data_IF_093950569475
#
_entry.id   IF_093950569475
#
_cell.length_a   1.000
_cell.length_b   1.000
_cell.length_c   1.000
_cell.angle_alpha   90.00
_cell.angle_beta   90.00
_cell.angle_gamma   90.00
#
_symmetry.space_group_name_H-M   'P 1'
#
loop_
_entity.id
_entity.type
_entity.pdbx_description
1 polymer ?
#
# COMPACT_ATOMS: atom_id res chain seq x y z
N UNK A 1 -26.80 -9.36 -10.46
CA UNK A 1 -26.35 -8.76 -11.43
C UNK A 1 -25.76 -7.44 -11.01
N UNK A 2 -26.54 -6.77 -10.05
CA UNK A 2 -25.52 -5.34 -9.32
C UNK A 2 -24.97 -5.34 -8.55
N UNK A 3 -25.37 -6.76 -7.45
CA UNK A 3 -23.48 -7.12 -6.48
C UNK A 3 -22.51 -7.54 -6.69
N UNK A 4 -22.54 -8.28 -8.48
CA UNK A 4 -21.45 -8.89 -8.59
C UNK A 4 -20.99 -7.61 -9.24
N UNK A 5 -21.14 -6.62 -10.16
CA UNK A 5 -21.04 -5.60 -10.59
C UNK A 5 -20.13 -4.80 -9.16
N UNK A 6 -20.53 -4.60 -7.99
CA UNK A 6 -20.42 -3.86 -6.73
C UNK A 6 -18.86 -4.49 -6.32
N UNK A 7 -19.35 -6.29 -6.13
CA UNK A 7 -17.92 -6.66 -5.77
C UNK A 7 -16.52 -6.41 -6.92
N UNK A 8 -17.10 -6.83 -8.08
CA UNK A 8 -16.45 -6.61 -9.05
C UNK A 8 -15.34 -5.21 -8.92
N UNK A 9 -16.21 -4.03 -9.01
CA UNK A 9 -15.52 -2.82 -8.63
C UNK A 9 -14.41 -2.80 -7.15
N UNK A 10 -15.21 -3.36 -6.36
CA UNK A 10 -14.48 -3.15 -5.08
C UNK A 10 -12.95 -4.15 -5.39
N UNK A 11 -13.40 -5.28 -5.81
CA UNK A 11 -12.15 -6.46 -6.42
C UNK A 11 -11.32 -5.37 -7.38
N UNK A 12 -11.59 -4.56 -8.11
CA UNK A 12 -10.72 -3.80 -8.85
C UNK A 12 -10.15 -2.75 -7.91
N UNK A 13 -10.79 -2.14 -7.20
CA UNK A 13 -10.34 -1.11 -6.66
C UNK A 13 -9.18 -1.45 -5.76
N UNK A 14 -9.47 -2.80 -5.08
CA UNK A 14 -8.46 -3.42 -3.88
C UNK A 14 -7.20 -3.98 -4.73
N UNK A 15 -7.60 -4.25 -6.08
CA UNK A 15 -6.47 -5.29 -7.16
C UNK A 15 -5.78 -3.88 -7.16
N UNK A 16 -5.99 -2.70 -7.84
CA UNK A 16 -5.51 -1.19 -8.48
C UNK A 16 -4.46 -0.97 -6.91
N UNK A 17 -5.25 -0.72 -5.58
CA UNK A 17 -4.51 -0.64 -4.35
C UNK A 17 -3.34 -1.32 -4.40
N UNK A 18 -3.09 -2.65 -4.54
CA UNK A 18 -2.10 -3.69 -4.44
C UNK A 18 -1.42 -3.61 -5.25
N UNK A 19 -1.71 -3.45 -6.58
CA UNK A 19 -0.65 -3.21 -7.92
C UNK A 19 0.33 -1.74 -7.75
N UNK A 20 -0.45 -0.41 -7.18
CA UNK A 20 0.10 0.45 -6.67
C UNK A 20 1.42 0.31 -5.86
N UNK A 21 0.93 -0.78 -4.14
CA UNK A 21 1.71 -1.04 -3.74
C UNK A 21 2.77 -1.79 -3.96
N UNK A 22 2.77 -3.00 -5.08
CA UNK A 22 3.63 -3.86 -5.28
C UNK A 22 4.53 -2.93 -6.37
N UNK A 23 4.25 -2.34 -7.16
CA UNK A 23 4.81 -1.11 -8.44
C UNK A 23 5.70 -0.20 -7.39
N UNK A 24 5.48 0.16 -6.53
CA UNK A 24 6.61 0.65 -5.76
C UNK A 24 7.38 0.33 -4.87
N UNK A 25 7.15 -1.07 -4.56
CA UNK A 25 7.87 -2.04 -3.59
C UNK A 25 8.66 -2.72 -4.88
N UNK A 26 8.56 -2.86 -5.80
CA UNK A 26 9.23 -3.75 -6.97
C UNK A 26 10.45 -2.71 -7.02
N UNK A 27 9.97 -1.19 -7.51
CA UNK A 27 10.57 0.12 -8.03
C UNK A 27 11.97 0.25 -7.15
N UNK A 28 11.56 0.23 -5.49
CA UNK A 28 12.82 0.35 -4.51
C UNK A 28 13.97 -0.92 -4.19
N UNK A 29 13.41 -2.02 -4.57
CA UNK A 29 14.16 -3.38 -4.58
C UNK A 29 14.71 -3.08 -5.61
N UNK A 30 14.62 -3.32 -6.60
CA UNK A 30 15.98 -2.95 -8.37
C UNK A 30 16.63 -1.78 -7.85
N UNK A 31 16.06 -0.72 -7.18
CA UNK A 31 16.85 0.73 -7.11
C UNK A 31 18.33 0.07 -5.89
N UNK A 32 17.68 -0.52 -4.98
CA UNK A 32 18.77 -0.92 -3.80
C UNK A 32 19.74 -2.11 -4.69
N UNK A 33 19.81 -2.62 -5.50
CA UNK A 33 20.75 -4.07 -5.51
C UNK A 33 21.31 -2.95 -7.02
N UNK A 34 21.00 -2.40 -7.80
CA UNK A 34 21.74 -1.26 -8.83
C UNK A 34 22.55 -0.31 -7.90
N UNK A 35 22.30 0.13 -6.74
CA UNK A 35 23.30 1.04 -6.02
C UNK A 35 24.46 -0.24 -5.48
N UNK A 36 24.18 -0.99 -5.45
CA UNK A 36 25.10 -2.48 -4.76
C UNK A 36 25.86 -2.88 -5.47
N UNK A 37 25.48 -2.29 -6.88
CA UNK A 37 26.33 -3.55 -8.14
C UNK A 37 26.89 -1.97 -8.51
N UNK A 38 26.42 -0.54 -8.38
CA UNK A 38 27.34 0.88 -8.88
C UNK A 38 28.44 1.00 -7.90
N UNK A 39 28.47 0.94 -6.54
CA UNK A 39 29.48 0.74 -5.51
C UNK A 39 30.75 -0.20 -5.88
N UNK A 40 30.45 -1.27 -6.55
CA UNK A 40 31.63 -1.88 -6.75
C UNK A 40 32.50 -1.69 -7.57
N UNK A 41 32.28 -0.43 -8.81
CA UNK A 41 33.33 -0.65 -9.41
C UNK A 41 33.55 0.87 -9.81
N UNK A 42 33.88 1.31 -9.21
CA UNK A 42 34.39 2.48 -8.50
C UNK A 42 33.75 4.28 -8.11
N UNK A 43 34.20 4.40 -6.29
CA UNK A 43 33.53 5.54 -5.95
C UNK A 43 32.46 6.54 -6.60
N UNK A 44 31.63 6.35 -6.63
CA UNK A 44 30.72 7.75 -6.84
C UNK A 44 30.43 8.08 -5.54
N UNK A 45 30.60 9.88 -5.38
CA UNK A 45 30.51 10.73 -4.72
C UNK A 45 28.77 10.73 -3.79
N UNK A 46 28.87 11.07 -2.78
CA UNK A 46 27.30 10.80 -2.43
C UNK A 46 26.74 12.66 -3.26
N UNK A 47 27.71 13.18 -3.91
CA UNK A 47 26.53 13.96 -4.43
C UNK A 47 25.95 13.74 -5.61
N UNK A 48 26.12 12.85 -6.81
CA UNK A 48 25.58 12.55 -7.66
C UNK A 48 24.84 11.71 -7.59
N UNK A 49 24.28 11.06 -6.30
CA UNK A 49 23.07 10.09 -5.48
C UNK A 49 22.36 10.67 -5.56
N UNK A 50 22.21 12.17 -5.08
CA UNK A 50 21.22 13.06 -4.81
C UNK A 50 20.86 13.52 -5.92
N UNK A 51 21.45 13.92 -6.81
CA UNK A 51 21.10 14.65 -8.11
C UNK A 51 20.33 13.51 -8.95
N UNK A 52 20.24 12.34 -8.79
CA UNK A 52 19.28 11.62 -9.35
C UNK A 52 17.57 10.81 -8.25
N UNK A 53 17.53 11.86 -7.75
CA UNK A 53 16.70 11.82 -6.65
C UNK A 53 15.51 11.81 -7.60
N UNK A 54 15.05 10.78 -7.85
CA UNK A 54 13.18 10.55 -8.81
C UNK A 54 11.77 11.64 -8.43
N UNK A 55 11.30 11.89 -8.97
CA UNK A 55 10.20 12.73 -8.63
C UNK A 55 9.54 11.95 -7.86
N UNK A 56 9.20 10.74 -7.79
CA UNK A 56 8.69 10.11 -7.22
C UNK A 56 9.21 10.20 -5.55
N UNK A 57 10.18 10.34 -5.17
CA UNK A 57 10.76 10.84 -4.01
C UNK A 57 10.44 11.46 -2.97
N UNK A 58 10.28 12.58 -4.23
CA UNK A 58 10.39 14.38 -4.05
C UNK A 58 8.78 14.45 -3.41
N UNK A 59 8.21 13.91 -4.54
CA UNK A 59 6.48 14.52 -4.40
C UNK A 59 6.11 13.19 -4.10
N UNK A 60 5.80 12.10 -4.07
CA UNK A 60 5.15 10.91 -3.94
C UNK A 60 4.93 10.55 -1.68
N UNK A 61 6.51 10.51 -1.69
CA UNK A 61 6.65 10.50 -0.39
C UNK A 61 6.59 11.33 0.64
N UNK A 62 6.01 13.12 0.25
CA UNK A 62 5.57 13.98 1.32
C UNK A 62 4.20 13.99 1.43
N UNK A 63 3.60 13.28 0.35
CA UNK A 63 2.01 13.41 0.07
C UNK A 63 1.73 12.50 0.91
N UNK A 64 2.16 11.29 0.94
CA UNK A 64 2.05 9.83 1.54
C UNK A 64 1.91 10.33 3.19
N UNK A 65 3.34 10.79 3.47
CA UNK A 65 3.71 11.00 5.35
C UNK A 65 3.04 12.06 5.65
N UNK A 66 2.36 13.23 4.82
CA UNK A 66 1.13 14.40 5.23
C UNK A 66 -0.22 13.29 5.32
N UNK A 67 -0.59 12.42 4.85
CA UNK A 67 -1.81 11.41 4.78
C UNK A 67 -2.23 11.23 6.09
N UNK A 68 -0.62 10.42 6.10
CA UNK A 68 -0.50 9.33 7.69
C UNK A 68 -0.41 10.19 8.96
N UNK A 69 0.05 11.58 8.70
CA UNK A 69 0.37 12.53 10.07
C UNK A 69 -0.97 13.22 10.10
N UNK A 70 -2.26 13.21 9.06
CA UNK A 70 -3.51 13.05 9.37
C UNK A 70 -4.05 12.18 10.47
N UNK A 71 -3.73 10.59 10.45
CA UNK A 71 -4.18 10.04 11.40
C UNK A 71 -2.93 9.64 12.36
N UNK A 72 -1.55 10.03 12.45
CA UNK A 72 -1.03 10.30 13.67
C UNK A 72 -1.10 10.65 15.11
N UNK A 73 -1.96 11.63 14.76
CA UNK A 73 -2.08 12.09 16.22
C UNK A 73 -3.37 11.48 17.10
N UNK A 74 -3.67 9.97 16.55
CA UNK A 74 -4.49 9.41 16.84
C UNK A 74 -4.12 7.57 16.65
N UNK A 75 -2.92 7.42 16.13
CA UNK A 75 -2.20 6.50 15.66
C UNK A 75 -1.27 6.37 16.80
N UNK A 76 -1.31 5.35 17.91
CA UNK A 76 0.01 5.04 18.98
C UNK A 76 1.40 4.91 18.65
N UNK A 77 2.16 5.24 19.09
CA UNK A 77 3.56 5.19 18.59
C UNK A 77 3.54 3.42 18.79
N UNK A 78 3.40 2.79 19.52
CA UNK A 78 3.29 1.26 19.56
C UNK A 78 3.26 0.54 18.31
N UNK A 79 2.16 1.28 17.86
CA UNK A 79 1.56 0.89 16.42
C UNK A 79 2.70 1.54 15.31
N UNK A 80 3.10 2.52 15.15
CA UNK A 80 4.63 2.77 14.38
C UNK A 80 5.92 1.98 14.27
N UNK A 81 6.28 1.41 15.83
CA UNK A 81 7.17 1.01 16.11
C UNK A 81 7.65 -1.05 15.10
N UNK A 82 5.88 -1.09 15.46
CA UNK A 82 5.66 -2.53 14.67
C UNK A 82 5.68 -2.45 13.46
N UNK A 83 5.24 -1.33 12.73
CA UNK A 83 4.96 -1.04 11.46
C UNK A 83 7.07 -1.03 10.79
N UNK A 84 6.84 -0.28 11.27
CA UNK A 84 8.51 -0.09 11.06
C UNK A 84 9.77 -1.71 11.27
N UNK A 85 9.42 -2.17 12.07
CA UNK A 85 9.46 -3.46 12.54
C UNK A 85 9.30 -4.36 11.03
N UNK A 86 8.45 -4.41 10.69
CA UNK A 86 7.35 -5.47 9.67
C UNK A 86 8.28 -4.81 8.59
N UNK A 87 8.28 -3.59 7.92
CA UNK A 87 8.67 -2.99 6.63
C UNK A 87 10.54 -3.37 6.90
N UNK A 88 11.25 -3.44 7.98
CA UNK A 88 12.78 -3.92 7.94
C UNK A 88 12.62 -5.18 7.72
N UNK A 89 11.70 -6.17 8.15
CA UNK A 89 11.65 -7.98 7.94
C UNK A 89 11.38 -7.92 6.31
N UNK A 90 10.72 -7.20 5.81
CA UNK A 90 10.03 -7.13 4.45
C UNK A 90 11.04 -6.55 3.49
N UNK A 91 12.10 -6.22 3.99
CA UNK A 91 12.94 -5.19 3.20
C UNK A 91 13.51 -3.59 2.64
N UNK A 92 12.17 -3.23 3.43
CA UNK A 92 11.83 -1.56 3.22
C UNK A 92 12.31 -1.56 4.10
N UNK A 93 13.50 -1.32 4.83
CA UNK A 93 14.29 -0.16 6.06
C UNK A 93 14.32 1.25 5.74
N UNK A 94 14.43 1.88 4.88
CA UNK A 94 14.29 3.27 4.25
C UNK A 94 12.84 3.97 4.16
N UNK A 95 12.14 3.04 4.15
CA UNK A 95 10.38 3.56 4.46
C UNK A 95 9.90 4.39 6.20
N UNK A 96 9.39 5.31 5.82
CA UNK A 96 9.02 5.64 6.98
C UNK A 96 7.44 5.19 7.31
N UNK A 97 7.21 4.47 8.61
CA UNK A 97 6.31 4.03 9.24
C UNK A 97 4.98 4.92 8.85
N UNK A 98 5.46 6.33 8.99
CA UNK A 98 4.29 7.73 8.49
C UNK A 98 3.96 7.46 7.24
N UNK A 99 5.14 6.94 6.31
CA UNK A 99 4.65 7.16 4.60
C UNK A 99 3.42 5.50 4.48
N UNK A 100 3.86 4.78 5.13
CA UNK A 100 2.86 3.37 5.23
C UNK A 100 1.90 3.46 6.02
N UNK A 101 1.42 3.94 6.70
CA UNK A 101 0.29 4.48 7.04
C UNK A 101 -0.50 5.53 6.28
N UNK A 102 0.01 6.61 5.05
CA UNK A 102 -0.30 7.37 4.59
C UNK A 102 -1.22 6.03 3.10
N UNK A 103 -0.27 5.10 3.19
CA UNK A 103 -0.72 4.00 2.10
C UNK A 103 -1.40 3.31 2.12
N UNK A 104 -1.78 3.11 4.07
CA UNK A 104 -3.28 2.45 4.40
C UNK A 104 -4.74 3.30 3.99
N UNK A 105 -4.42 4.84 4.85
CA UNK A 105 -5.23 5.77 4.06
C UNK A 105 -6.11 5.86 3.24
N UNK A 106 -5.05 5.95 2.25
CA UNK A 106 -5.62 5.97 0.83
C UNK A 106 -6.03 4.76 0.19
N UNK A 107 -5.22 3.59 0.31
CA UNK A 107 -6.35 2.57 -0.13
C UNK A 107 -7.61 2.46 0.68
N UNK A 108 -8.00 2.78 2.09
CA UNK A 108 -9.30 3.26 2.76
C UNK A 108 -10.20 4.27 1.55
N UNK A 109 -9.54 5.17 1.98
CA UNK A 109 -10.23 6.31 0.67
C UNK A 109 -10.79 5.73 -0.80
N UNK A 110 -9.50 5.14 -1.13
CA UNK A 110 -9.74 4.77 -2.70
C UNK A 110 -11.13 4.16 -2.28
N UNK A 111 -11.28 2.81 -1.40
CA UNK A 111 -12.11 1.67 -1.66
C UNK A 111 -13.64 2.32 -0.97
N UNK A 112 -13.35 2.96 0.06
CA UNK A 112 -14.27 3.64 0.60
C UNK A 112 -15.15 4.91 -0.72
N UNK A 113 -14.33 5.94 -1.26
CA UNK A 113 -15.04 6.83 -2.22
C UNK A 113 -15.45 5.83 -3.62
N UNK A 114 -14.84 4.92 -3.31
CA UNK A 114 -15.13 3.79 -4.93
C UNK A 114 -17.01 3.48 -4.66
N UNK A 115 -17.00 2.84 -3.03
CA UNK A 115 -18.31 2.88 -2.97
C UNK A 115 -19.31 3.46 -2.26
N UNK A 116 -18.55 5.04 -1.93
CA UNK A 116 -19.70 5.61 -1.82
C UNK A 116 -20.58 6.13 -3.86
N UNK A 117 -19.34 6.40 -4.48
CA UNK A 117 -19.56 6.63 -6.01
C UNK A 117 -20.44 6.13 -6.49
N UNK A 118 -20.09 4.38 -5.84
CA UNK A 118 -21.21 3.35 -6.76
C UNK A 118 -22.82 3.50 -5.74
N UNK A 119 -22.64 3.77 -4.69
CA UNK A 119 -23.89 3.99 -3.83
C UNK A 119 -24.52 5.04 -4.31
N UNK A 120 -24.11 6.32 -4.75
CA UNK A 120 -25.02 7.72 -5.30
C UNK A 120 -25.38 7.18 -6.78
N UNK A 121 -24.78 6.45 -7.62
CA UNK A 121 -24.97 6.47 -8.89
C UNK A 121 -26.21 5.39 -9.11
N UNK A 122 -25.87 4.29 -7.86
CA UNK A 122 -27.07 2.80 -7.88
C UNK A 122 -28.50 4.02 -7.67
N UNK A 123 -28.53 4.95 -6.71
CA UNK A 123 -29.58 6.18 -6.11
C UNK A 123 -30.46 6.58 -7.36
N UNK A 124 -29.24 7.62 -7.78
CA UNK A 124 -29.91 8.55 -8.87
C UNK A 124 -30.44 7.53 -10.34
N UNK A 125 -30.74 6.22 -10.32
CA UNK A 125 -31.88 5.42 -10.93
C UNK A 125 -31.49 5.01 -12.23
N UNK A 126 -29.62 4.93 -12.22
CA UNK A 126 -28.96 4.22 -13.26
C UNK A 126 -28.92 2.12 -13.14
N UNK A 127 -30.38 2.05 -12.86
CA UNK A 127 -30.73 0.49 -12.75
C UNK A 127 -30.84 -0.02 -11.63
N UNK A 128 -31.21 0.68 -10.47
CA UNK A 128 -31.06 -0.18 -9.16
C UNK A 128 -32.21 -0.59 -8.35
N UNK A 129 -32.33 -1.85 -7.95
CA UNK A 129 -33.61 -1.93 -7.14
C UNK A 129 -33.58 -1.72 -5.87
N UNK A 130 -34.72 -0.85 -5.86
CA UNK A 130 -34.86 0.43 -4.86
C UNK A 130 -34.64 -0.63 -2.96
N UNK A 131 -34.91 -1.58 -3.16
CA UNK A 131 -34.67 -2.67 -1.80
C UNK A 131 -33.40 -2.83 -1.70
N UNK A 132 -32.41 -3.12 -2.65
CA UNK A 132 -31.01 -3.06 -2.74
C UNK A 132 -30.18 -1.92 -1.77
N UNK A 133 -30.62 -1.05 -2.69
CA UNK A 133 -30.44 0.75 -2.27
C UNK A 133 -30.33 1.40 -1.09
N UNK A 134 -32.07 0.45 -0.29
CA UNK A 134 -31.32 0.70 1.06
C UNK A 134 -31.60 -0.11 1.67
N UNK A 135 -30.80 -1.19 1.93
CA UNK A 135 -29.57 -2.60 2.45
C UNK A 135 -28.21 -1.70 2.57
N UNK A 136 -27.58 -1.23 1.43
CA UNK A 136 -26.43 -0.85 0.67
C UNK A 136 -25.36 -0.12 2.47
N UNK A 137 -26.55 0.73 3.02
CA UNK A 137 -25.40 2.18 3.82
C UNK A 137 -24.79 0.84 4.76
N UNK A 138 -25.49 -0.44 5.18
CA UNK A 138 -24.47 -1.07 6.29
C UNK A 138 -23.25 -1.68 6.03
N UNK A 139 -22.88 -1.39 4.61
CA UNK A 139 -21.27 -1.67 3.90
C UNK A 139 -20.94 -0.14 3.92
N UNK A 140 -21.39 0.66 4.08
CA UNK A 140 -20.40 1.84 3.75
C UNK A 140 -19.18 2.19 4.65
N UNK A 141 -18.75 1.55 5.55
CA UNK A 141 -18.01 1.39 6.55
C UNK A 141 -16.85 0.23 6.16
N UNK A 142 -17.78 -1.12 5.57
CA UNK A 142 -16.71 -2.30 5.25
C UNK A 142 -16.15 -2.34 4.77
N UNK A 143 -16.14 -1.20 3.30
CA UNK A 143 -15.54 -0.86 2.65
C UNK A 143 -13.88 -0.45 2.80
N UNK A 144 -14.39 0.91 3.23
CA UNK A 144 -12.83 1.87 3.84
C UNK A 144 -12.15 0.62 4.57
N UNK A 145 -12.44 -0.13 5.32
CA UNK A 145 -12.04 -1.19 6.29
C UNK A 145 -10.99 -2.02 5.75
N UNK A 146 -11.85 -2.64 4.70
CA UNK A 146 -11.31 -3.76 3.65
C UNK A 146 -9.55 -2.89 2.94
N UNK A 147 -10.04 -1.82 2.52
CA UNK A 147 -9.47 -0.97 2.06
C UNK A 147 -8.13 -0.78 2.72
N UNK A 148 -8.04 -0.42 3.95
CA UNK A 148 -7.13 0.22 5.02
C UNK A 148 -6.56 -1.32 5.45
N UNK A 149 -6.82 -2.72 5.01
CA UNK A 149 -6.41 -4.08 5.63
C UNK A 149 -5.42 -4.60 4.45
N UNK A 150 -6.07 -4.25 3.36
CA UNK A 150 -5.33 -4.91 1.89
C UNK A 150 -3.65 -4.04 2.34
N UNK A 151 -2.99 -2.93 2.56
CA UNK A 151 -1.60 -3.20 2.65
C UNK A 151 -0.52 -3.65 3.83
N UNK A 152 -1.37 -4.45 4.78
CA UNK A 152 -1.10 -5.40 5.55
C UNK A 152 -0.82 -6.55 5.20
N UNK A 153 -1.81 -6.93 4.61
CA UNK A 153 -2.28 -8.29 3.41
C UNK A 153 -1.07 -8.22 2.73
N UNK A 154 -0.66 -7.10 1.67
CA UNK A 154 0.50 -7.14 1.52
C UNK A 154 1.64 -7.31 1.57
N UNK A 155 2.32 -6.31 2.88
CA UNK A 155 3.41 -6.62 4.04
C UNK A 155 3.63 -8.34 4.21
N UNK A 156 2.91 -8.30 4.76
CA UNK A 156 3.01 -10.14 5.60
C UNK A 156 3.33 -10.68 4.02
N UNK A 157 2.73 -11.16 2.84
CA UNK A 157 3.16 -11.65 2.03
C UNK A 157 4.81 -11.56 1.52
N UNK A 158 4.82 -10.39 1.42
CA UNK A 158 6.49 -9.64 1.32
C UNK A 158 7.46 -10.51 2.47
N UNK A 159 6.78 -10.45 3.23
CA UNK A 159 7.55 -10.91 4.48
C UNK A 159 7.91 -11.82 4.89
N UNK A 160 6.80 -13.26 4.27
CA UNK A 160 6.93 -14.33 3.90
C UNK A 160 7.99 -14.79 2.62
N UNK A 161 8.00 -14.01 1.30
CA UNK A 161 8.70 -14.28 0.48
C UNK A 161 9.91 -14.09 0.74
N UNK A 162 10.01 -13.11 1.55
CA UNK A 162 11.90 -12.86 1.81
C UNK A 162 12.43 -13.98 3.32
N UNK A 163 11.68 -14.64 3.65
CA UNK A 163 11.77 -15.16 4.48
C UNK A 163 12.22 -16.97 3.71
N UNK A 164 11.66 -17.03 2.82
CA UNK A 164 11.75 -18.49 2.01
C UNK A 164 12.97 -17.87 0.82
N UNK A 165 12.99 -17.05 0.30
CA UNK A 165 13.99 -16.77 -0.24
C UNK A 165 15.54 -16.64 0.29
N UNK A 166 15.66 -15.92 1.84
CA UNK A 166 16.61 -16.15 2.78
C UNK A 166 17.03 -18.09 3.00
N UNK A 167 15.52 -18.53 3.28
CA UNK A 167 15.93 -19.99 4.06
C UNK A 167 15.79 -21.13 2.75
N UNK A 168 15.95 -20.49 1.40
CA UNK A 168 16.15 -21.30 -0.11
C UNK A 168 17.91 -21.40 0.14
N UNK A 169 17.91 -19.59 0.62
CA UNK A 169 20.05 -19.48 -0.20
C UNK A 169 20.62 -19.71 0.78
N UNK A 170 20.25 -19.83 1.71
CA UNK A 170 20.64 -21.34 3.01
C UNK A 170 20.84 -22.43 2.33
N UNK A 171 22.03 -22.97 2.18
CA UNK A 171 21.79 -24.71 1.81
C UNK A 171 22.05 -25.03 2.96
N UNK A 172 20.95 -26.40 2.73
CA UNK A 172 19.97 -27.31 4.14
C UNK A 172 21.29 -27.52 4.86
N UNK A 173 21.48 -27.22 5.93
CA UNK A 173 22.83 -27.38 6.80
C UNK A 173 21.89 -28.65 7.57
N UNK A 174 21.73 -30.03 6.90
CA UNK A 174 21.29 -31.20 7.41
C UNK A 174 22.39 -32.02 7.52
#
# INVERSE_FOLDING_TARGET
MQIIFAIMICVSCAALSYSIADSMARRRQIKARLQSIDVSDGGISLNELEMARPFAERVLQPVFTRLGALLGSVTPQSFLDRVERRLALAGYPRTEPMTFLGIKSLAALITGGAFVLFYVSARVGLGANADMVRRLPSFILLAPMLGFMAPDLWLRLKETERKTEISDSLPDLL
#
